data_IF_026869683534
#
_entry.id   IF_026869683534
#
_cell.length_a   1.000
_cell.length_b   1.000
_cell.length_c   1.000
_cell.angle_alpha   90.00
_cell.angle_beta   90.00
_cell.angle_gamma   90.00
#
_symmetry.space_group_name_H-M   'P 1'
#
loop_
_entity.id
_entity.type
_entity.pdbx_description
1 polymer ?
#
# COMPACT_ATOMS: atom_id res chain seq x y z
N UNK A 1 -60.86 14.94 38.26
CA UNK A 1 -60.50 16.12 37.46
C UNK A 1 -58.85 15.74 37.91
N UNK A 2 -58.15 15.11 37.43
CA UNK A 2 -57.96 14.73 35.43
C UNK A 2 -57.28 15.93 34.92
N UNK A 3 -55.92 15.75 35.08
CA UNK A 3 -55.06 16.19 34.07
C UNK A 3 -53.97 15.36 33.81
N UNK A 4 -53.26 15.00 33.08
CA UNK A 4 -52.50 14.28 32.22
C UNK A 4 -51.22 14.43 31.97
N UNK A 5 -49.74 14.70 32.15
CA UNK A 5 -48.72 15.40 31.53
C UNK A 5 -47.92 14.28 30.69
N UNK A 6 -48.19 14.03 29.93
CA UNK A 6 -47.33 13.98 28.52
C UNK A 6 -46.14 12.64 28.46
N UNK A 7 -46.48 11.76 28.04
CA UNK A 7 -45.96 11.02 26.86
C UNK A 7 -45.17 11.53 26.27
N UNK A 8 -44.00 11.74 25.86
CA UNK A 8 -43.66 11.34 24.76
C UNK A 8 -42.01 11.60 24.98
N UNK A 9 -41.27 10.46 24.46
CA UNK A 9 -40.17 10.82 24.30
C UNK A 9 -39.65 8.97 23.32
N UNK A 10 -39.96 9.34 21.89
CA UNK A 10 -40.04 8.25 20.99
C UNK A 10 -38.28 8.52 20.78
N UNK A 11 -37.77 7.54 21.61
CA UNK A 11 -35.99 6.89 21.59
C UNK A 11 -36.31 6.05 20.16
N UNK A 12 -35.98 6.40 19.01
CA UNK A 12 -35.34 5.50 18.07
C UNK A 12 -34.81 4.25 18.26
N UNK A 13 -36.00 3.19 17.81
CA UNK A 13 -35.71 1.39 17.80
C UNK A 13 -35.42 1.27 16.61
N UNK A 14 -34.61 1.98 16.18
CA UNK A 14 -34.11 0.93 14.52
C UNK A 14 -32.96 0.48 14.17
N UNK A 15 -33.42 -0.98 14.73
CA UNK A 15 -32.94 -2.33 13.95
C UNK A 15 -31.09 -2.62 15.25
N UNK A 16 -31.55 -3.50 16.21
CA UNK A 16 -30.33 -3.80 16.46
C UNK A 16 -29.98 -5.42 15.76
N UNK A 17 -30.22 -5.09 14.41
CA UNK A 17 -29.59 -6.28 14.12
C UNK A 17 -28.55 -6.79 14.41
N UNK A 18 -28.21 -8.11 15.12
CA UNK A 18 -27.33 -9.66 15.43
C UNK A 18 -25.93 -8.92 15.62
N UNK A 19 -25.22 -7.54 15.62
CA UNK A 19 -23.85 -6.82 16.04
C UNK A 19 -23.28 -7.58 17.14
N UNK A 20 -22.71 -7.55 17.34
CA UNK A 20 -21.32 -7.99 18.38
C UNK A 20 -21.26 -6.51 19.48
N UNK A 21 -20.82 -6.15 20.37
CA UNK A 21 -20.71 -5.02 21.14
C UNK A 21 -19.48 -4.15 20.46
N UNK A 22 -18.49 -4.96 19.99
CA UNK A 22 -17.53 -4.94 19.43
C UNK A 22 -17.73 -3.91 18.22
N UNK A 23 -18.30 -4.49 17.49
CA UNK A 23 -18.76 -4.30 15.65
C UNK A 23 -19.88 -2.95 15.94
N UNK A 24 -19.90 -2.87 16.99
CA UNK A 24 -21.18 -1.69 17.22
C UNK A 24 -19.88 -0.30 17.39
N UNK A 25 -19.03 -0.69 18.45
CA UNK A 25 -17.79 0.17 18.58
C UNK A 25 -17.08 0.43 17.05
N UNK A 26 -16.80 -0.29 16.70
CA UNK A 26 -16.28 -0.04 14.93
C UNK A 26 -16.94 0.83 14.43
N UNK A 27 -18.41 0.88 14.24
CA UNK A 27 -19.42 1.29 13.60
C UNK A 27 -19.90 2.88 13.61
N UNK A 28 -19.22 3.03 15.64
CA UNK A 28 -19.17 4.72 15.77
C UNK A 28 -17.87 5.00 15.86
N UNK A 29 -17.23 4.60 15.20
CA UNK A 29 -15.91 5.11 15.10
C UNK A 29 -15.79 4.99 13.44
N UNK A 30 -16.08 4.33 12.85
CA UNK A 30 -15.97 4.85 10.81
C UNK A 30 -17.30 6.09 11.81
N UNK A 31 -18.44 6.51 12.15
CA UNK A 31 -19.21 7.44 11.80
C UNK A 31 -18.59 8.43 12.48
N UNK A 32 -17.45 8.63 13.42
CA UNK A 32 -17.14 9.71 13.45
C UNK A 32 -15.85 10.46 12.80
N UNK A 33 -15.37 9.37 12.20
CA UNK A 33 -14.51 9.66 10.69
C UNK A 33 -15.26 9.72 9.89
N UNK A 34 -16.24 10.13 9.80
CA UNK A 34 -17.75 11.11 8.78
C UNK A 34 -17.75 10.17 7.74
N UNK A 35 -17.54 8.80 7.58
CA UNK A 35 -18.40 7.51 6.72
C UNK A 35 -19.48 7.32 7.18
N UNK A 36 -20.19 7.74 6.28
CA UNK A 36 -22.01 7.44 6.47
C UNK A 36 -22.53 5.69 5.55
N UNK A 37 -21.61 5.64 4.82
CA UNK A 37 -22.04 4.61 3.82
C UNK A 37 -20.51 3.24 3.83
N UNK A 38 -20.70 1.92 4.22
CA UNK A 38 -19.53 1.00 4.18
C UNK A 38 -20.11 -0.15 3.81
N UNK A 39 -19.45 -0.95 3.20
CA UNK A 39 -19.77 -2.78 3.26
C UNK A 39 -19.53 -3.36 4.72
N UNK A 40 -20.70 -4.18 5.22
CA UNK A 40 -20.97 -5.31 6.33
C UNK A 40 -19.49 -5.91 6.63
N UNK A 41 -18.97 -6.14 5.47
CA UNK A 41 -17.51 -6.92 5.63
C UNK A 41 -16.57 -6.17 5.95
N UNK A 42 -16.61 -4.71 5.80
CA UNK A 42 -15.46 -3.79 6.32
C UNK A 42 -15.44 -3.77 8.07
N UNK A 43 -16.82 -4.03 8.61
CA UNK A 43 -16.65 -4.59 10.13
C UNK A 43 -16.05 -5.60 10.53
N UNK A 44 -16.21 -7.00 9.96
CA UNK A 44 -15.34 -7.93 10.29
C UNK A 44 -13.96 -7.44 10.07
N UNK A 45 -13.70 -6.90 8.54
CA UNK A 45 -11.82 -6.60 8.54
C UNK A 45 -11.64 -6.03 9.38
N UNK A 46 -11.94 -4.67 9.93
CA UNK A 46 -11.30 -4.30 11.09
C UNK A 46 -11.39 -4.98 12.50
N UNK A 47 -12.43 -5.22 12.46
CA UNK A 47 -12.41 -6.16 14.39
C UNK A 47 -10.52 -7.51 13.91
N UNK A 48 -10.54 -8.37 12.61
CA UNK A 48 -9.77 -9.17 12.23
C UNK A 48 -8.49 -8.06 12.55
N UNK A 49 -8.03 -7.09 12.16
CA UNK A 49 -6.94 -6.43 11.96
C UNK A 49 -6.89 -5.67 13.54
N UNK A 50 -7.53 -5.91 13.82
CA UNK A 50 -7.61 -4.86 15.51
C UNK A 50 -7.19 -6.12 16.84
N UNK A 51 -7.64 -7.12 16.33
CA UNK A 51 -7.23 -8.22 16.87
C UNK A 51 -6.25 -8.75 16.57
N UNK A 52 -5.93 -8.96 14.88
CA UNK A 52 -4.33 -9.38 14.78
C UNK A 52 -3.14 -8.40 15.17
N UNK A 53 -3.83 -6.80 15.38
CA UNK A 53 -2.45 -6.06 15.35
C UNK A 53 -1.97 -5.81 17.33
N UNK A 54 -3.61 -6.21 18.25
CA UNK A 54 -3.22 -6.41 19.83
C UNK A 54 -2.33 -7.45 19.76
N UNK A 55 -3.11 -8.83 19.38
CA UNK A 55 -2.11 -9.87 19.37
C UNK A 55 -1.06 -9.38 19.23
N UNK A 56 -0.38 -9.06 18.18
CA UNK A 56 1.28 -8.34 18.14
C UNK A 56 2.15 -8.08 19.07
N UNK A 57 0.97 -6.91 19.12
CA UNK A 57 1.60 -5.99 20.18
C UNK A 57 1.84 -6.66 21.94
N UNK A 58 0.95 -7.55 22.19
CA UNK A 58 0.76 -8.60 23.43
C UNK A 58 1.85 -9.43 22.99
N UNK A 59 1.68 -10.32 21.74
CA UNK A 59 3.35 -11.37 21.87
C UNK A 59 4.50 -10.75 22.11
N UNK A 60 4.86 -9.35 21.54
CA UNK A 60 6.10 -8.55 21.28
C UNK A 60 6.66 -7.99 22.60
N UNK A 61 5.60 -7.72 23.53
CA UNK A 61 5.35 -7.35 25.16
C UNK A 61 5.53 -7.89 26.03
N UNK A 62 5.25 -9.07 25.55
CA UNK A 62 5.61 -10.36 26.72
C UNK A 62 6.95 -10.72 26.28
N UNK A 63 7.70 -11.05 25.20
CA UNK A 63 8.83 -11.25 24.77
C UNK A 63 9.44 -9.89 25.80
N UNK A 64 9.68 -8.76 25.95
CA UNK A 64 10.54 -7.52 26.22
C UNK A 64 9.83 -8.10 27.76
N UNK A 65 9.29 -7.78 28.46
CA UNK A 65 8.98 -7.92 30.13
C UNK A 65 10.03 -9.36 30.12
N UNK A 66 9.63 -10.34 29.59
CA UNK A 66 10.80 -11.57 29.80
C UNK A 66 12.08 -11.49 30.26
N UNK A 67 12.25 -10.44 28.90
CA UNK A 67 14.03 -10.38 28.64
C UNK A 67 14.60 -9.77 29.83
N UNK A 68 13.09 -8.46 30.27
CA UNK A 68 13.53 -7.51 31.11
C UNK A 68 13.49 -8.39 32.98
N UNK A 69 13.34 -9.72 32.81
CA UNK A 69 13.19 -10.50 33.68
C UNK A 69 11.65 -9.96 34.61
N UNK A 70 10.82 -9.45 34.24
CA UNK A 70 10.01 -9.43 34.64
C UNK A 70 8.37 -9.91 35.06
N UNK A 71 7.93 -10.08 35.85
CA UNK A 71 6.62 -11.44 36.10
C UNK A 71 5.75 -10.58 34.92
N UNK A 72 5.10 -9.75 35.42
CA UNK A 72 3.85 -8.56 34.60
C UNK A 72 4.40 -7.77 33.60
N UNK A 73 3.63 -7.71 32.64
CA UNK A 73 3.49 -6.62 31.55
C UNK A 73 2.96 -5.46 31.90
N UNK A 74 4.09 -4.46 32.10
CA UNK A 74 4.18 -3.54 31.94
C UNK A 74 3.60 -2.30 31.11
N UNK A 75 2.96 -1.21 31.43
CA UNK A 75 2.72 -0.48 30.31
C UNK A 75 3.79 0.37 29.48
N UNK A 76 4.68 0.12 29.96
CA UNK A 76 5.86 0.62 29.18
C UNK A 76 6.32 -0.40 28.24
N UNK A 77 6.44 -1.62 28.32
CA UNK A 77 6.69 -2.97 27.26
C UNK A 77 5.97 -2.82 26.48
N UNK A 78 4.42 -2.04 26.29
CA UNK A 78 3.00 -2.14 25.83
C UNK A 78 3.49 -0.82 24.43
N UNK A 79 3.94 0.29 25.37
CA UNK A 79 4.56 1.75 24.41
C UNK A 79 5.31 1.07 23.40
N UNK A 80 6.57 0.41 24.32
CA UNK A 80 7.73 0.04 23.35
C UNK A 80 7.85 -0.82 22.00
N UNK A 81 6.72 -2.08 22.20
CA UNK A 81 6.18 -2.88 21.47
C UNK A 81 5.36 -1.77 20.61
N UNK A 82 4.99 -1.18 20.90
CA UNK A 82 3.48 -0.75 19.74
C UNK A 82 4.83 0.01 18.70
N UNK A 83 5.67 0.62 19.90
CA UNK A 83 6.81 1.98 18.68
C UNK A 83 7.36 1.09 17.93
N UNK A 84 8.00 -0.44 18.38
CA UNK A 84 8.79 -1.13 17.61
C UNK A 84 8.50 -1.29 16.48
N UNK A 85 6.97 -2.04 16.72
CA UNK A 85 6.31 -2.47 15.31
C UNK A 85 5.31 -1.04 14.61
N UNK A 86 5.63 -0.79 14.95
CA UNK A 86 5.41 1.06 13.71
C UNK A 86 3.67 1.19 13.86
N UNK A 87 3.32 0.95 14.46
CA UNK A 87 1.57 0.74 14.23
C UNK A 87 0.30 1.64 14.54
N UNK A 88 1.56 2.26 15.30
CA UNK A 88 0.79 3.77 15.80
C UNK A 88 1.50 5.11 15.37
N UNK A 89 2.66 4.88 14.70
CA UNK A 89 3.95 6.18 13.89
C UNK A 89 3.22 5.60 12.34
N UNK A 90 2.36 7.58 12.42
CA UNK A 90 2.37 7.80 11.03
C UNK A 90 3.59 7.37 9.87
N UNK A 91 4.17 6.82 8.68
CA UNK A 91 4.90 6.84 8.39
C UNK A 91 5.46 8.42 7.26
N UNK A 92 4.45 8.92 7.68
CA UNK A 92 4.52 10.45 6.71
C UNK A 92 6.03 11.24 7.25
N UNK A 93 6.43 11.27 5.79
CA UNK A 93 8.08 11.71 5.84
C UNK A 93 8.09 13.13 6.11
N UNK A 94 9.53 12.74 6.96
CA UNK A 94 9.88 14.09 7.92
C UNK A 94 9.54 15.74 6.91
N UNK A 95 9.20 16.73 6.88
CA UNK A 95 9.08 17.91 6.26
C UNK A 95 10.33 18.31 5.61
N UNK A 96 11.45 18.23 6.81
CA UNK A 96 12.71 18.67 6.35
C UNK A 96 13.02 18.04 5.46
N UNK A 97 13.16 16.51 5.66
CA UNK A 97 13.57 15.23 4.90
C UNK A 97 13.14 15.42 3.17
N UNK A 98 11.61 15.55 3.27
CA UNK A 98 11.08 16.29 2.17
C UNK A 98 11.83 17.56 1.02
N UNK A 99 11.87 18.92 1.85
CA UNK A 99 12.75 19.83 1.44
C UNK A 99 14.22 19.66 1.39
N UNK A 100 14.82 18.75 1.88
CA UNK A 100 16.00 18.72 1.84
C UNK A 100 16.19 17.44 0.03
N UNK A 101 15.30 16.60 0.02
CA UNK A 101 15.35 16.34 -1.43
C UNK A 101 14.63 17.03 -2.26
N UNK A 102 13.97 17.90 -2.06
CA UNK A 102 13.58 18.86 -3.04
C UNK A 102 14.30 20.28 -3.66
N UNK A 103 15.12 20.24 -2.25
CA UNK A 103 16.39 21.15 -2.94
C UNK A 103 17.36 20.66 -3.30
N UNK A 104 17.96 19.39 -3.66
CA UNK A 104 18.77 18.25 -4.48
C UNK A 104 18.57 18.09 -5.68
N UNK A 105 16.89 18.07 -5.76
CA UNK A 105 15.88 17.83 -7.28
C UNK A 105 16.69 19.57 -7.94
N UNK A 106 15.87 20.35 -7.33
CA UNK A 106 15.70 21.53 -8.07
C UNK A 106 17.08 21.94 -8.19
N UNK A 107 18.30 21.92 -7.45
CA UNK A 107 19.57 22.18 -8.43
C UNK A 107 20.00 21.87 -9.44
N UNK A 108 19.42 20.90 -10.06
CA UNK A 108 19.47 20.43 -11.44
C UNK A 108 18.47 21.28 -12.35
N UNK A 109 19.26 22.19 -13.56
CA UNK A 109 18.77 23.17 -14.10
C UNK A 109 18.03 22.22 -15.22
N UNK A 110 16.60 22.98 -15.77
CA UNK A 110 15.93 22.29 -16.50
C UNK A 110 16.46 22.25 -18.29
N UNK A 111 15.98 21.13 -18.76
CA UNK A 111 16.54 20.63 -19.83
C UNK A 111 16.47 22.33 -20.84
N UNK A 112 17.27 22.34 -22.14
CA UNK A 112 16.55 23.30 -22.85
C UNK A 112 15.13 22.61 -23.78
N UNK A 113 14.63 23.60 -23.65
CA UNK A 113 13.29 23.50 -24.67
C UNK A 113 13.62 23.96 -26.00
N UNK A 114 13.33 23.37 -26.83
CA UNK A 114 13.93 23.15 -28.10
C UNK A 114 12.44 23.84 -28.74
N UNK A 115 12.44 24.82 -29.55
CA UNK A 115 11.21 25.90 -30.22
C UNK A 115 10.68 24.67 -31.35
N UNK A 116 10.57 23.08 -31.62
CA UNK A 116 9.75 22.00 -31.80
C UNK A 116 8.17 22.14 -31.51
N UNK A 117 7.65 22.32 -31.60
CA UNK A 117 5.91 22.52 -31.21
C UNK A 117 5.75 21.23 -31.31
N UNK A 118 4.87 20.24 -30.07
CA UNK A 118 5.06 19.11 -30.13
C UNK A 118 5.12 18.86 -29.16
N UNK A 119 4.58 17.31 -28.32
CA UNK A 119 4.93 16.35 -27.35
C UNK A 119 6.46 15.76 -27.55
N UNK A 120 7.26 16.15 -26.55
CA UNK A 120 8.50 15.36 -26.73
C UNK A 120 8.22 14.23 -26.11
N UNK A 121 8.38 12.88 -27.01
CA UNK A 121 8.20 11.48 -26.30
C UNK A 121 9.73 11.17 -26.07
N UNK A 122 9.98 10.70 -24.89
CA UNK A 122 11.40 9.87 -24.63
C UNK A 122 11.70 9.33 -25.65
N UNK A 123 13.43 8.79 -26.00
CA UNK A 123 13.81 7.82 -27.04
C UNK A 123 13.03 6.76 -26.90
N UNK A 124 12.75 6.29 -28.27
CA UNK A 124 12.02 5.15 -28.75
C UNK A 124 12.35 3.95 -27.91
N UNK A 125 13.56 3.66 -27.64
CA UNK A 125 13.79 2.44 -26.33
C UNK A 125 13.58 2.99 -24.55
N UNK A 126 13.00 4.22 -24.22
CA UNK A 126 12.12 4.56 -23.41
C UNK A 126 11.10 4.43 -23.63
N UNK A 127 10.39 4.60 -24.58
CA UNK A 127 8.86 4.42 -24.81
C UNK A 127 8.16 2.64 -25.03
N UNK A 128 7.30 2.45 -24.30
CA UNK A 128 6.64 1.13 -24.20
C UNK A 128 5.92 0.91 -25.89
N UNK A 129 6.72 1.17 -27.07
CA UNK A 129 6.15 1.29 -28.23
C UNK A 129 6.49 -0.12 -28.92
N UNK A 130 7.79 -1.14 -28.52
CA UNK A 130 8.04 -2.14 -28.86
C UNK A 130 7.42 -2.89 -28.57
N UNK A 131 7.08 -4.20 -29.53
CA UNK A 131 6.21 -5.41 -29.40
C UNK A 131 6.91 -6.34 -28.08
N UNK A 132 6.43 -6.00 -26.88
CA UNK A 132 6.49 -6.95 -25.56
C UNK A 132 5.44 -8.24 -25.91
N UNK A 133 5.02 -8.40 -27.01
CA UNK A 133 3.76 -9.80 -26.42
C UNK A 133 4.17 -10.51 -27.80
N UNK A 134 4.24 -11.30 -28.12
CA UNK A 134 4.24 -12.31 -29.66
C UNK A 134 3.13 -13.13 -29.27
N UNK A 135 1.75 -13.07 -29.90
CA UNK A 135 0.89 -14.37 -30.01
C UNK A 135 1.09 -15.31 -30.99
N UNK A 136 1.78 -16.29 -30.41
CA UNK A 136 2.07 -17.37 -31.63
C UNK A 136 0.95 -18.51 -31.46
N UNK A 137 0.07 -18.03 -32.91
CA UNK A 137 -0.99 -19.37 -32.79
C UNK A 137 -1.09 -21.10 -33.28
N UNK A 138 0.33 -20.92 -33.58
CA UNK A 138 0.77 -22.54 -33.65
C UNK A 138 0.63 -23.43 -32.76
N UNK A 139 -0.21 -24.23 -32.68
CA UNK A 139 -1.14 -25.31 -32.49
C UNK A 139 -0.19 -26.25 -31.17
N UNK A 140 0.76 -25.79 -30.87
CA UNK A 140 1.48 -26.40 -30.04
C UNK A 140 1.13 -25.10 -28.25
N UNK A 141 0.08 -25.59 -28.12
CA UNK A 141 -0.15 -25.70 -26.79
C UNK A 141 0.57 -26.52 -25.83
N UNK A 142 2.00 -26.92 -26.15
CA UNK A 142 1.93 -27.86 -24.40
C UNK A 142 1.04 -26.84 -23.46
N UNK A 143 0.49 -27.73 -22.90
CA UNK A 143 0.06 -27.63 -21.24
C UNK A 143 1.76 -27.01 -20.58
N UNK A 144 2.03 -26.14 -20.08
CA UNK A 144 2.65 -26.21 -18.66
C UNK A 144 2.09 -27.07 -18.06
N UNK A 145 2.48 -28.21 -17.64
CA UNK A 145 2.41 -28.67 -16.81
C UNK A 145 2.36 -27.86 -15.58
N UNK A 146 1.27 -27.57 -15.20
CA UNK A 146 1.32 -26.95 -13.73
C UNK A 146 2.15 -27.75 -13.15
N UNK A 147 3.93 -27.64 -12.80
CA UNK A 147 4.65 -28.05 -11.81
C UNK A 147 3.96 -27.00 -10.88
N UNK A 148 3.29 -27.91 -9.74
CA UNK A 148 3.08 -27.25 -8.32
C UNK A 148 4.98 -26.75 -8.31
N UNK A 149 5.17 -26.11 -8.46
CA UNK A 149 6.67 -24.68 -8.12
C UNK A 149 5.75 -24.44 -6.55
N UNK A 150 5.78 -24.97 -5.74
CA UNK A 150 5.99 -25.14 -4.35
C UNK A 150 6.48 -23.80 -4.11
N UNK A 151 5.86 -22.78 -4.52
CA UNK A 151 6.44 -21.12 -4.37
C UNK A 151 6.61 -21.04 -2.94
N UNK A 152 7.98 -21.33 -2.40
CA UNK A 152 8.42 -20.70 -0.99
C UNK A 152 8.12 -19.18 -1.25
N UNK A 153 7.64 -18.28 -0.08
CA UNK A 153 7.81 -16.74 -0.76
C UNK A 153 9.50 -16.30 -0.89
N UNK A 154 9.66 -16.55 -2.02
CA UNK A 154 11.21 -16.04 -2.75
C UNK A 154 10.14 -14.74 -3.13
N UNK A 155 10.47 -13.70 -1.98
CA UNK A 155 10.79 -12.80 -2.61
C UNK A 155 11.56 -12.72 -4.01
N UNK A 156 10.88 -12.37 -5.20
CA UNK A 156 11.78 -11.77 -6.42
C UNK A 156 12.19 -10.50 -5.92
N UNK A 157 13.29 -11.05 -6.10
CA UNK A 157 14.45 -9.75 -6.32
C UNK A 157 14.18 -9.41 -7.66
N UNK A 158 14.05 -8.38 -7.96
CA UNK A 158 14.06 -7.54 -9.41
C UNK A 158 15.19 -8.07 -10.05
N UNK A 159 15.79 -8.51 -10.76
CA UNK A 159 16.75 -9.25 -11.07
C UNK A 159 18.05 -7.80 -11.05
N UNK A 160 18.88 -8.33 -10.48
CA UNK A 160 20.12 -6.75 -9.52
C UNK A 160 21.02 -6.69 -10.86
N UNK A 161 20.09 -6.72 -11.83
CA UNK A 161 20.70 -6.10 -13.21
C UNK A 161 20.17 -4.88 -12.96
N UNK A 162 20.97 -4.04 -11.55
CA UNK A 162 21.45 -2.25 -11.79
C UNK A 162 22.23 -2.10 -13.81
N UNK A 163 20.97 -1.42 -13.84
CA UNK A 163 21.54 -0.91 -15.28
C UNK A 163 22.98 -0.33 -15.19
N UNK A 164 24.12 -0.73 -15.57
CA UNK A 164 25.24 0.17 -15.35
C UNK A 164 24.65 1.30 -16.51
N UNK A 165 25.21 2.53 -16.08
CA UNK A 165 25.28 3.65 -16.83
C UNK A 165 26.25 3.31 -18.66
N UNK A 166 27.06 2.11 -18.06
CA UNK A 166 28.02 1.58 -19.55
C UNK A 166 26.18 0.55 -20.69
N UNK A 167 26.26 -0.24 -19.68
CA UNK A 167 24.95 -0.38 -20.31
C UNK A 167 23.21 0.18 -21.14
N UNK A 168 23.12 1.49 -20.46
CA UNK A 168 22.41 2.95 -21.39
C UNK A 168 23.42 2.97 -22.08
N UNK A 169 24.59 3.48 -22.16
CA UNK A 169 25.38 4.61 -23.34
C UNK A 169 25.55 3.44 -24.70
N UNK A 170 25.97 1.75 -24.09
CA UNK A 170 25.88 1.07 -25.32
C UNK A 170 24.54 0.81 -26.05
N UNK A 171 23.55 0.94 -25.51
CA UNK A 171 22.09 1.14 -26.01
C UNK A 171 21.95 2.61 -26.64
N UNK A 172 22.33 3.53 -26.03
CA UNK A 172 22.24 4.85 -26.74
C UNK A 172 23.21 5.26 -27.97
N UNK A 173 23.87 4.36 -28.22
CA UNK A 173 24.77 4.11 -29.26
C UNK A 173 24.45 3.30 -30.42
N UNK A 174 23.42 2.73 -30.77
CA UNK A 174 22.71 1.68 -31.51
C UNK A 174 22.12 2.70 -31.91
N UNK A 175 21.92 2.82 -33.82
CA UNK A 175 21.40 3.52 -34.71
C UNK A 175 20.10 2.71 -34.69
N UNK A 176 19.31 3.33 -34.74
CA UNK A 176 18.08 2.78 -35.19
C UNK A 176 18.11 2.30 -36.60
N UNK A 177 17.37 0.79 -36.73
CA UNK A 177 17.55 0.18 -38.17
C UNK A 177 16.62 1.39 -38.74
N UNK A 178 16.99 2.01 -39.74
CA UNK A 178 16.91 2.63 -40.73
C UNK A 178 15.28 1.57 -41.37
N UNK A 179 14.41 1.83 -40.79
CA UNK A 179 12.71 1.48 -41.43
C UNK A 179 12.80 2.30 -42.76
N UNK A 180 13.23 1.97 -43.81
CA UNK A 180 12.86 2.27 -45.14
C UNK A 180 11.17 1.99 -45.30
N UNK A 181 10.44 3.52 -45.12
CA UNK A 181 9.04 3.23 -45.20
C UNK A 181 8.95 4.32 -46.26
N UNK A 182 9.08 3.70 -47.20
CA UNK A 182 9.17 4.51 -48.74
C UNK A 182 7.76 4.04 -49.39
N UNK A 183 6.42 5.26 -49.33
CA UNK A 183 5.56 5.28 -50.33
C UNK A 183 5.04 6.70 -49.45
#
# INVERSE_FOLDING_TARGET
MADTGEKDTETTASGTDGHSKEALAVISMLHECGIQEFDPRVVSMLMDVQYAVTSKILQMSSGLSRHAEKAQIEAEDVQTAADMLGVLTTNAPDREKILQLANDKNQQPLPQIRHNYGLKLPNDRFCQLQQNFVYKADDSYQPMEMQQVTHQPHIIEPPTQVLRPEHVQNMLKRRAPDDDFDS
#
